data_IF_500825613768
#
_entry.id   IF_500825613768
#
_cell.length_a   1.000
_cell.length_b   1.000
_cell.length_c   1.000
_cell.angle_alpha   90.00
_cell.angle_beta   90.00
_cell.angle_gamma   90.00
#
_symmetry.space_group_name_H-M   'P 1'
#
loop_
_entity.id
_entity.type
_entity.pdbx_description
1 polymer ?
#
# COMPACT_ATOMS: atom_id res chain seq x y z
N UNK A 1 -64.20 -39.95 24.45
CA UNK A 1 -64.20 -38.55 25.10
C UNK A 1 -62.59 -37.83 24.77
N UNK A 2 -62.66 -36.92 24.53
CA UNK A 2 -62.21 -35.76 24.06
C UNK A 2 -60.13 -36.13 23.81
N UNK A 3 -60.15 -35.85 23.06
CA UNK A 3 -59.09 -34.84 22.22
C UNK A 3 -58.11 -34.09 23.15
N UNK A 4 -56.87 -34.86 23.28
CA UNK A 4 -55.67 -34.26 22.95
C UNK A 4 -54.96 -33.22 22.04
N UNK A 5 -55.22 -32.60 21.46
CA UNK A 5 -54.70 -31.63 20.25
C UNK A 5 -53.30 -31.96 20.81
N UNK A 6 -52.85 -32.40 19.41
CA UNK A 6 -50.85 -32.05 18.78
C UNK A 6 -51.09 -30.41 18.60
N UNK A 7 -50.48 -30.35 19.75
CA UNK A 7 -49.65 -28.67 19.71
C UNK A 7 -48.68 -28.41 19.30
N UNK A 8 -48.57 -28.61 17.98
CA UNK A 8 -47.39 -28.72 17.73
C UNK A 8 -46.73 -26.87 16.88
N UNK A 9 -46.50 -26.48 18.27
CA UNK A 9 -46.26 -25.21 18.28
C UNK A 9 -45.38 -24.38 16.93
N UNK A 10 -45.58 -24.07 16.11
CA UNK A 10 -45.31 -23.60 14.92
C UNK A 10 -43.35 -22.45 15.29
N UNK A 11 -42.97 -23.21 15.64
CA UNK A 11 -41.83 -22.29 16.12
C UNK A 11 -41.04 -21.76 14.26
N UNK A 12 -41.49 -20.73 14.00
CA UNK A 12 -41.02 -19.88 13.19
C UNK A 12 -39.69 -19.76 13.42
N UNK A 13 -38.46 -21.24 12.54
CA UNK A 13 -37.45 -21.17 12.43
C UNK A 13 -36.50 -19.90 11.53
N UNK A 14 -36.54 -18.73 11.85
CA UNK A 14 -35.82 -17.47 11.57
C UNK A 14 -34.98 -18.32 10.49
N UNK A 15 -35.50 -17.96 9.16
CA UNK A 15 -34.59 -18.37 7.64
C UNK A 15 -33.02 -17.21 8.27
N UNK A 16 -32.22 -18.39 8.01
CA UNK A 16 -31.24 -18.14 7.48
C UNK A 16 -30.48 -19.74 6.67
N UNK A 17 -31.11 -19.16 5.34
CA UNK A 17 -31.07 -20.25 4.85
C UNK A 17 -29.85 -20.45 4.11
N UNK A 18 -29.59 -21.74 3.24
CA UNK A 18 -28.37 -21.99 2.47
C UNK A 18 -28.61 -20.76 1.39
N UNK A 19 -29.55 -20.65 0.55
CA UNK A 19 -29.97 -19.71 -0.08
C UNK A 19 -29.80 -18.03 -0.23
N UNK A 20 -30.20 -17.73 1.12
CA UNK A 20 -29.45 -16.30 1.25
C UNK A 20 -27.86 -16.25 1.77
N UNK A 21 -27.13 -17.67 2.17
CA UNK A 21 -25.71 -16.91 2.04
C UNK A 21 -25.37 -17.46 0.62
N UNK A 22 -26.25 -17.95 -0.16
CA UNK A 22 -25.27 -17.79 -1.73
C UNK A 22 -25.39 -16.50 -2.49
N UNK A 23 -26.63 -16.05 -2.18
CA UNK A 23 -26.70 -14.79 -2.57
C UNK A 23 -26.25 -13.62 -1.80
N UNK A 24 -25.83 -13.62 -0.72
CA UNK A 24 -24.67 -12.50 -0.13
C UNK A 24 -23.75 -12.89 -0.53
N UNK A 25 -23.06 -14.32 -0.61
CA UNK A 25 -21.89 -14.45 -1.50
C UNK A 25 -21.40 -13.55 -2.89
N UNK A 26 -22.70 -14.16 -3.66
CA UNK A 26 -22.64 -13.39 -5.03
C UNK A 26 -22.67 -12.16 -4.99
N UNK A 27 -23.08 -11.37 -3.96
CA UNK A 27 -23.07 -9.37 -4.01
C UNK A 27 -21.79 -9.23 -3.58
N UNK A 28 -21.24 -9.95 -2.36
CA UNK A 28 -19.95 -9.65 -2.11
C UNK A 28 -18.73 -9.40 -3.23
N UNK A 29 -19.18 -10.54 -3.62
CA UNK A 29 -17.59 -10.79 -5.21
C UNK A 29 -17.93 -10.36 -6.00
N UNK A 30 -19.30 -9.51 -6.54
CA UNK A 30 -19.42 -8.23 -7.22
C UNK A 30 -18.69 -7.07 -7.05
N UNK A 31 -18.58 -6.40 -5.61
CA UNK A 31 -18.63 -5.84 -4.49
C UNK A 31 -16.85 -5.54 -4.66
N UNK A 32 -16.37 -6.96 -4.24
CA UNK A 32 -15.10 -7.16 -3.97
C UNK A 32 -14.34 -6.78 -5.30
N UNK A 33 -14.60 -7.42 -6.52
CA UNK A 33 -13.79 -7.11 -7.85
C UNK A 33 -13.84 -5.59 -8.31
N UNK A 34 -15.20 -4.42 -8.03
CA UNK A 34 -14.72 -3.48 -8.16
C UNK A 34 -13.66 -2.53 -7.02
N UNK A 35 -14.21 -3.12 -5.54
CA UNK A 35 -12.89 -2.06 -5.03
C UNK A 35 -11.34 -2.98 -4.77
N UNK A 36 -11.49 -4.06 -5.23
CA UNK A 36 -9.83 -4.77 -5.36
C UNK A 36 -9.17 -3.21 -6.37
N UNK A 37 -9.50 -2.84 -7.66
CA UNK A 37 -8.31 -2.69 -8.75
C UNK A 37 -8.22 -0.91 -8.33
N UNK A 38 -9.53 -0.89 -7.59
CA UNK A 38 -9.53 0.96 -6.95
C UNK A 38 -8.76 0.68 -5.76
N UNK A 39 -8.13 0.10 -5.12
CA UNK A 39 -6.83 0.16 -3.76
C UNK A 39 -5.94 -0.13 -4.21
N UNK A 40 -5.71 -1.42 -5.59
CA UNK A 40 -4.49 -1.49 -5.91
C UNK A 40 -3.70 -0.06 -6.62
N UNK A 41 -4.41 1.23 -7.31
CA UNK A 41 -4.55 2.11 -7.89
C UNK A 41 -3.77 2.98 -7.28
N UNK A 42 -4.45 3.26 -5.92
CA UNK A 42 -4.33 4.19 -4.65
C UNK A 42 -3.18 3.87 -3.77
N UNK A 43 -2.99 2.72 -3.38
CA UNK A 43 -1.32 2.08 -3.30
C UNK A 43 -0.43 2.38 -4.38
N UNK A 44 -0.51 2.63 -5.68
CA UNK A 44 0.30 2.35 -6.55
C UNK A 44 0.98 3.89 -6.43
N UNK A 45 -0.33 4.89 -6.33
CA UNK A 45 -0.16 6.42 -6.47
C UNK A 45 0.71 6.71 -5.22
N UNK A 46 0.03 6.02 -4.31
CA UNK A 46 0.53 6.03 -2.81
C UNK A 46 2.21 6.17 -3.03
N UNK A 47 2.75 4.88 -3.29
CA UNK A 47 4.16 5.16 -3.69
C UNK A 47 4.78 5.08 -4.45
N UNK A 48 4.14 5.98 -5.99
CA UNK A 48 4.44 7.05 -6.46
C UNK A 48 5.04 8.03 -5.71
N UNK A 49 4.05 8.86 -5.19
CA UNK A 49 4.45 10.05 -4.55
C UNK A 49 5.49 10.21 -2.91
N UNK A 50 5.19 8.91 -2.59
CA UNK A 50 6.13 8.49 -1.39
C UNK A 50 7.53 8.45 -2.42
N UNK A 51 7.74 7.54 -3.74
CA UNK A 51 9.09 8.05 -4.09
C UNK A 51 9.56 9.27 -4.15
N UNK A 52 8.71 10.37 -5.20
CA UNK A 52 9.10 11.79 -5.36
C UNK A 52 9.33 12.84 -4.18
N UNK A 53 9.26 12.00 -3.20
CA UNK A 53 8.99 12.80 -1.62
C UNK A 53 10.82 12.32 -0.99
N UNK A 54 10.81 10.84 -1.22
CA UNK A 54 12.19 10.35 -1.12
C UNK A 54 13.21 11.15 -1.82
N UNK A 55 12.89 11.27 -3.35
CA UNK A 55 13.88 11.62 -4.29
C UNK A 55 14.28 13.56 -3.69
N UNK A 56 13.42 13.96 -3.13
CA UNK A 56 13.28 15.47 -2.34
C UNK A 56 13.97 15.34 -1.58
N UNK A 57 13.77 14.61 -0.81
CA UNK A 57 14.57 14.61 0.64
C UNK A 57 16.18 13.91 0.23
N UNK A 58 16.39 13.21 -0.18
CA UNK A 58 18.05 12.48 -1.17
C UNK A 58 18.37 14.00 -1.50
N UNK A 59 17.47 15.15 -2.75
CA UNK A 59 18.23 15.87 -2.91
C UNK A 59 18.59 16.92 -1.40
N UNK A 60 18.39 17.33 -1.13
CA UNK A 60 18.27 17.76 0.37
C UNK A 60 19.77 16.92 1.33
N UNK A 61 20.22 15.80 0.62
CA UNK A 61 21.15 15.36 1.75
C UNK A 61 22.16 15.08 0.93
N UNK A 62 21.99 15.94 -0.74
CA UNK A 62 23.09 16.10 -1.50
C UNK A 62 23.41 17.23 -1.19
N UNK A 63 22.62 18.22 -1.14
CA UNK A 63 23.23 19.90 -0.78
C UNK A 63 23.80 19.94 0.83
N UNK A 64 23.36 19.35 1.90
CA UNK A 64 23.63 19.05 2.72
C UNK A 64 25.17 18.36 2.58
N UNK A 65 25.55 17.54 2.04
CA UNK A 65 26.85 17.03 1.51
C UNK A 65 27.67 18.11 1.11
N UNK A 66 27.45 18.81 -0.02
CA UNK A 66 27.86 19.64 -1.13
C UNK A 66 28.36 20.97 -0.20
N UNK A 67 27.36 21.53 0.51
CA UNK A 67 27.95 22.38 1.64
C UNK A 67 29.20 22.53 2.66
N UNK A 68 29.61 20.78 2.99
CA UNK A 68 30.50 20.65 4.03
C UNK A 68 31.68 19.93 3.19
N UNK A 69 31.27 19.39 1.98
CA UNK A 69 32.70 19.03 1.07
C UNK A 69 33.37 19.94 0.17
N UNK A 70 32.60 20.81 -0.25
CA UNK A 70 32.23 21.95 -1.33
C UNK A 70 32.57 21.09 -2.92
N UNK A 71 32.15 19.90 -3.03
CA UNK A 71 31.30 19.16 -4.08
C UNK A 71 30.24 18.38 -4.01
N UNK A 72 30.30 18.03 -4.67
CA UNK A 72 28.28 17.33 -4.77
C UNK A 72 29.43 15.75 -4.71
N UNK A 73 28.35 14.78 -4.70
CA UNK A 73 28.55 13.65 -4.20
C UNK A 73 28.51 12.90 -5.38
N UNK A 74 29.87 11.74 -5.61
CA UNK A 74 29.52 11.10 -7.01
C UNK A 74 29.13 9.98 -7.24
N UNK A 75 28.37 9.47 -5.89
CA UNK A 75 27.13 8.12 -5.90
C UNK A 75 26.52 8.25 -4.80
N UNK A 76 25.23 7.80 -4.39
CA UNK A 76 24.41 7.25 -4.07
C UNK A 76 25.06 6.75 -2.41
N UNK A 77 26.24 5.71 -2.49
CA UNK A 77 26.88 5.19 -1.58
C UNK A 77 27.59 6.00 -0.76
N UNK A 78 28.37 6.65 -1.26
CA UNK A 78 29.14 8.08 -0.71
C UNK A 78 28.35 9.10 -0.07
N UNK A 79 26.57 9.12 -0.08
CA UNK A 79 26.16 9.56 1.10
C UNK A 79 25.49 8.10 2.06
N UNK A 80 25.75 7.54 2.13
CA UNK A 80 25.02 6.15 3.00
C UNK A 80 26.83 6.29 4.22
N UNK A 81 27.69 6.01 2.91
CA UNK A 81 29.23 5.72 4.04
C UNK A 81 29.26 7.42 5.02
N UNK A 82 28.79 8.31 4.74
CA UNK A 82 29.44 9.75 5.24
C UNK A 82 27.67 9.62 6.22
N UNK A 83 26.90 9.24 6.14
CA UNK A 83 25.94 8.83 7.20
C UNK A 83 24.71 10.21 7.18
N UNK A 84 24.85 10.22 5.83
CA UNK A 84 23.92 11.17 4.85
C UNK A 84 22.21 9.97 4.70
N UNK A 85 22.69 9.33 4.64
CA UNK A 85 21.42 8.30 4.28
C UNK A 85 21.87 6.47 4.89
N UNK A 86 20.56 6.11 4.94
CA UNK A 86 20.43 4.58 5.54
C UNK A 86 20.50 4.26 4.21
N UNK A 87 21.42 2.76 4.01
CA UNK A 87 20.71 1.63 2.66
C UNK A 87 19.91 1.85 2.77
N UNK A 88 18.63 1.71 3.32
CA UNK A 88 17.45 1.02 3.08
C UNK A 88 16.47 3.04 2.38
N UNK A 89 17.37 4.05 2.61
CA UNK A 89 16.95 4.96 1.58
C UNK A 89 17.09 4.88 0.09
N UNK A 90 17.90 3.86 -0.35
CA UNK A 90 18.62 4.01 -1.83
C UNK A 90 17.74 3.59 -2.95
N UNK A 91 16.11 3.01 -2.04
CA UNK A 91 15.45 2.54 -2.65
C UNK A 91 14.19 2.90 -2.36
N UNK A 92 13.17 3.23 -3.68
CA UNK A 92 11.59 3.41 -3.18
C UNK A 92 10.71 2.25 -2.73
N UNK A 93 9.80 2.52 -2.12
CA UNK A 93 8.70 1.42 -1.43
C UNK A 93 8.16 0.49 -3.09
N UNK A 94 7.74 1.06 -3.97
CA UNK A 94 7.63 0.90 -5.43
C UNK A 94 8.85 0.05 -5.82
N UNK A 95 9.77 -0.66 -5.26
CA UNK A 95 11.10 -0.83 -6.03
C UNK A 95 12.40 -0.73 -7.22
N UNK A 96 11.85 0.89 -7.14
CA UNK A 96 12.64 1.79 -7.78
C UNK A 96 13.56 2.19 -7.26
N UNK A 97 14.84 2.34 -7.44
CA UNK A 97 16.59 2.44 -6.89
C UNK A 97 16.57 4.27 -7.42
N UNK A 98 16.91 4.96 -6.23
CA UNK A 98 17.11 5.87 -6.25
C UNK A 98 18.95 6.32 -6.72
N UNK A 99 19.30 7.03 -7.85
CA UNK A 99 20.55 7.04 -8.26
C UNK A 99 21.04 8.50 -8.33
N UNK A 100 22.16 9.00 -8.39
CA UNK A 100 22.93 10.07 -8.65
C UNK A 100 23.19 10.70 -10.16
N UNK A 101 22.46 11.54 -10.93
CA UNK A 101 22.94 11.55 -12.34
C UNK A 101 22.96 13.39 -12.23
N UNK A 102 24.34 13.64 -12.46
CA UNK A 102 24.34 15.11 -12.85
C UNK A 102 24.21 16.00 -11.63
N UNK A 103 24.67 15.59 -10.23
CA UNK A 103 24.58 15.95 -9.03
C UNK A 103 23.02 15.50 -8.66
N UNK A 104 21.63 15.70 -9.24
CA UNK A 104 20.74 15.29 -8.40
C UNK A 104 20.11 14.14 -8.59
N UNK A 105 19.25 13.36 -7.71
CA UNK A 105 18.55 12.57 -7.36
C UNK A 105 17.85 12.12 -8.29
N UNK A 106 17.75 10.75 -9.26
CA UNK A 106 17.36 10.44 -10.32
C UNK A 106 16.90 9.17 -9.58
N UNK A 107 15.26 8.81 -10.09
CA UNK A 107 15.18 7.38 -9.96
C UNK A 107 14.90 6.46 -11.31
N UNK A 108 15.92 5.29 -10.94
CA UNK A 108 16.05 4.52 -12.01
C UNK A 108 15.40 2.74 -11.78
#
# INVERSE_FOLDING_TARGET
MKRYYFKLKNKNLKAFTLLEMLLVLLVISVLLILIIPNIAKQSEHVQATGCEAQQKMVNSQIEAYSLKNNRKPDSIDELVTQGYLKEAQKKCKSGESITIKNGEASIS
#
